data_IF_917672339224
#
_entry.id   IF_917672339224
#
_cell.length_a   1.000
_cell.length_b   1.000
_cell.length_c   1.000
_cell.angle_alpha   90.00
_cell.angle_beta   90.00
_cell.angle_gamma   90.00
#
_symmetry.space_group_name_H-M   'P 1'
#
loop_
_entity.id
_entity.type
_entity.pdbx_description
1 polymer ?
#
# COMPACT_ATOMS: atom_id res chain seq x y z
N UNK A 1 22.93 5.85 9.93
CA UNK A 1 24.13 6.58 8.39
C UNK A 1 23.37 5.22 7.64
N UNK A 2 22.54 5.69 6.30
CA UNK A 2 22.61 5.13 4.77
C UNK A 2 23.52 4.70 4.07
N UNK A 3 23.89 3.66 3.62
CA UNK A 3 25.01 3.43 2.60
C UNK A 3 24.01 3.06 1.47
N UNK A 4 24.66 4.18 -0.04
CA UNK A 4 24.26 3.85 -1.45
C UNK A 4 22.73 3.63 -1.72
N UNK A 5 22.60 5.72 -2.24
CA UNK A 5 21.35 6.23 -2.49
C UNK A 5 21.49 5.51 -4.14
N UNK A 6 20.74 4.99 -4.61
CA UNK A 6 20.06 5.15 -6.56
C UNK A 6 18.40 5.10 -6.40
N UNK A 7 18.21 5.91 -7.83
CA UNK A 7 17.04 5.81 -7.91
C UNK A 7 16.50 4.53 -8.83
N UNK A 8 15.27 3.61 -8.56
CA UNK A 8 15.32 2.57 -9.34
C UNK A 8 13.38 2.80 -9.82
N UNK A 9 13.54 1.80 -10.35
CA UNK A 9 12.31 1.32 -11.27
C UNK A 9 11.75 -0.53 -10.98
N UNK A 10 11.18 -0.28 -10.39
CA UNK A 10 10.92 -2.23 -10.36
C UNK A 10 9.48 -2.43 -10.82
N UNK A 11 9.17 -3.21 -11.52
CA UNK A 11 8.15 -3.56 -12.31
C UNK A 11 7.65 -4.90 -11.86
N UNK A 12 6.69 -5.28 -11.29
CA UNK A 12 5.96 -6.47 -11.02
C UNK A 12 5.44 -7.05 -11.99
N UNK A 13 5.17 -8.37 -12.73
CA UNK A 13 3.82 -8.32 -12.55
C UNK A 13 3.16 -9.54 -11.87
N UNK A 14 1.95 -9.42 -11.69
CA UNK A 14 1.34 -9.77 -10.85
C UNK A 14 0.39 -10.90 -11.61
N UNK A 15 0.12 -11.36 -12.50
CA UNK A 15 -0.84 -12.23 -12.93
C UNK A 15 -0.83 -13.54 -13.29
N UNK A 16 0.26 -14.03 -13.26
CA UNK A 16 0.24 -15.51 -13.65
C UNK A 16 1.61 -15.76 -13.00
N UNK A 17 2.32 -15.81 -12.28
CA UNK A 17 3.11 -16.37 -11.26
C UNK A 17 2.66 -16.72 -9.51
N UNK A 18 1.88 -15.60 -9.47
CA UNK A 18 1.22 -15.48 -7.92
C UNK A 18 1.58 -13.65 -7.14
N UNK A 19 0.79 -13.77 -5.98
CA UNK A 19 0.97 -12.65 -5.40
C UNK A 19 2.43 -12.18 -5.17
N UNK A 20 2.50 -11.02 -5.29
CA UNK A 20 4.28 -10.38 -5.00
C UNK A 20 4.44 -10.34 -3.72
N UNK A 21 4.68 -11.24 -2.82
CA UNK A 21 5.19 -11.64 -1.37
C UNK A 21 6.71 -12.14 -1.39
N UNK A 22 7.15 -11.66 -0.60
CA UNK A 22 8.78 -12.09 -0.37
C UNK A 22 8.26 -13.61 0.16
N UNK A 23 9.40 -14.07 -0.56
CA UNK A 23 8.83 -15.45 0.18
C UNK A 23 10.37 -16.44 1.03
N UNK A 24 11.48 -14.71 0.71
CA UNK A 24 12.90 -15.58 1.76
C UNK A 24 12.52 -14.88 2.95
N UNK A 25 11.82 -14.59 3.26
CA UNK A 25 11.80 -14.00 4.85
C UNK A 25 10.21 -13.81 5.14
N UNK A 26 9.84 -14.19 6.49
CA UNK A 26 8.98 -14.29 7.09
C UNK A 26 8.08 -12.40 6.96
N UNK A 27 7.20 -12.66 6.37
CA UNK A 27 6.59 -11.36 6.20
C UNK A 27 4.99 -11.46 7.01
N UNK A 28 4.94 -10.03 8.33
CA UNK A 28 3.56 -10.29 8.68
C UNK A 28 2.33 -9.71 7.85
N UNK A 29 1.70 -10.52 7.14
CA UNK A 29 0.67 -9.87 6.18
C UNK A 29 -0.30 -9.33 6.92
N UNK A 30 -0.97 -10.05 8.30
CA UNK A 30 -1.63 -9.19 8.84
C UNK A 30 -1.75 -8.04 9.19
N UNK A 31 -0.09 -7.75 9.09
CA UNK A 31 -0.37 -6.14 9.19
C UNK A 31 -0.27 -5.47 7.91
N UNK A 32 -0.25 -5.62 6.91
CA UNK A 32 -0.15 -5.38 5.44
C UNK A 32 -1.25 -5.04 5.21
N UNK A 33 -2.36 -6.34 5.77
CA UNK A 33 -3.98 -5.59 5.27
C UNK A 33 -4.79 -5.12 6.00
N UNK A 34 -4.21 -5.14 7.33
CA UNK A 34 -5.02 -3.80 8.60
C UNK A 34 -4.33 -2.40 8.26
N UNK A 35 -3.04 -2.45 7.77
CA UNK A 35 -2.64 -0.78 7.45
C UNK A 35 -3.50 -0.39 6.21
N UNK A 36 -3.30 -1.29 5.32
CA UNK A 36 -4.02 -0.88 3.98
C UNK A 36 -5.57 -0.61 4.09
N UNK A 37 -6.38 -1.55 5.17
CA UNK A 37 -7.74 -1.05 5.30
C UNK A 37 -7.95 0.32 6.44
N UNK A 38 -6.97 -0.07 6.89
CA UNK A 38 -6.07 1.52 8.24
C UNK A 38 -6.58 2.88 7.10
N UNK A 39 -5.86 2.32 6.28
CA UNK A 39 -5.45 4.27 5.40
C UNK A 39 -6.83 3.96 4.66
N UNK A 40 -7.77 3.22 3.80
CA UNK A 40 -9.23 2.87 3.03
C UNK A 40 -10.19 3.29 4.10
N UNK A 41 -10.26 3.38 5.35
CA UNK A 41 -10.79 3.80 6.09
C UNK A 41 -11.12 5.67 6.51
N UNK A 42 -9.76 6.02 6.55
CA UNK A 42 -9.65 7.24 6.28
C UNK A 42 -8.77 7.70 7.78
N UNK A 43 -8.90 6.76 8.48
CA UNK A 43 -8.35 7.02 9.75
C UNK A 43 -7.07 7.28 10.16
N UNK A 44 -6.64 8.34 10.85
CA UNK A 44 -5.76 8.15 11.35
C UNK A 44 -4.74 7.79 13.12
N UNK A 45 -6.18 7.56 13.82
CA UNK A 45 -5.95 6.99 15.35
C UNK A 45 -5.60 5.65 15.04
N UNK A 46 -4.39 5.28 15.73
CA UNK A 46 -3.78 4.23 15.82
C UNK A 46 -4.62 2.28 16.59
N UNK A 47 -5.65 2.91 17.16
CA UNK A 47 -6.99 2.20 17.94
C UNK A 47 -7.24 0.67 17.07
N UNK A 48 -7.39 0.85 16.06
CA UNK A 48 -7.92 -0.23 15.35
C UNK A 48 -6.92 -0.67 14.61
N UNK A 49 -5.16 -0.46 14.51
CA UNK A 49 -4.23 -1.20 14.33
C UNK A 49 -3.82 -2.00 15.74
N UNK A 50 -3.94 -1.40 17.22
CA UNK A 50 -3.87 -1.82 18.38
C UNK A 50 -4.99 -3.32 18.32
N UNK A 51 -6.24 -2.88 17.76
CA UNK A 51 -7.56 -4.13 18.18
C UNK A 51 -7.07 -5.56 17.75
N UNK A 52 -6.48 -5.26 16.46
CA UNK A 52 -5.85 -6.18 15.48
C UNK A 52 -4.66 -6.66 15.68
N UNK A 53 -3.94 -6.29 16.62
CA UNK A 53 -2.75 -6.50 16.98
C UNK A 53 -1.66 -6.60 15.87
N UNK A 54 -1.18 -5.20 15.26
CA UNK A 54 -0.77 -4.48 14.60
C UNK A 54 -0.13 -3.50 15.00
N UNK A 55 1.42 -3.75 15.65
CA UNK A 55 2.30 -2.27 16.07
C UNK A 55 2.94 -1.80 15.24
N UNK A 56 2.89 -1.60 13.90
CA UNK A 56 3.79 -0.58 13.41
C UNK A 56 3.56 0.65 13.48
N UNK A 57 2.91 0.98 13.52
CA UNK A 57 2.98 2.73 13.71
C UNK A 57 2.34 3.31 15.12
N UNK A 58 3.13 2.28 16.66
CA UNK A 58 3.20 2.21 18.07
C UNK A 58 4.26 3.23 18.33
N UNK A 59 5.28 3.26 17.71
CA UNK A 59 6.35 4.31 18.01
C UNK A 59 6.52 6.31 16.99
N UNK A 60 5.68 6.21 16.52
CA UNK A 60 5.24 7.05 15.70
C UNK A 60 3.62 8.45 16.34
N UNK A 61 3.02 7.12 17.47
CA UNK A 61 1.61 7.67 17.66
C UNK A 61 1.84 8.60 18.56
N UNK A 62 1.15 9.52 19.38
CA UNK A 62 1.00 10.69 20.23
C UNK A 62 0.17 9.69 21.20
N UNK A 63 0.59 9.97 22.62
CA UNK A 63 -0.53 9.58 24.08
C UNK A 63 -1.71 9.07 23.94
N UNK A 64 -2.61 9.47 23.10
CA UNK A 64 -4.05 9.59 22.41
C UNK A 64 -4.08 8.44 21.14
N UNK A 65 -3.28 7.99 20.79
CA UNK A 65 -2.76 7.22 19.96
C UNK A 65 -3.05 7.42 18.23
N UNK A 66 -2.74 9.05 18.07
CA UNK A 66 -2.98 9.85 16.91
C UNK A 66 -1.85 10.07 15.93
N UNK A 67 -1.78 10.27 14.99
CA UNK A 67 -0.72 10.44 14.05
C UNK A 67 -0.52 11.93 13.06
N UNK A 68 -2.03 12.48 13.27
CA UNK A 68 -2.19 14.03 12.52
C UNK A 68 -2.73 13.00 10.78
N UNK A 69 -2.64 14.11 9.92
CA UNK A 69 -3.42 13.78 8.87
C UNK A 69 -2.66 13.30 7.62
N UNK A 70 -1.94 12.10 8.32
CA UNK A 70 -1.20 10.88 7.65
C UNK A 70 -2.06 10.34 6.57
N UNK A 71 -1.87 9.27 5.53
CA UNK A 71 -1.94 8.61 4.40
C UNK A 71 -3.60 8.66 4.17
N UNK A 72 -4.56 7.73 5.70
CA UNK A 72 -5.35 7.74 5.12
C UNK A 72 -6.38 8.96 5.16
N UNK A 73 -5.87 10.31 6.11
CA UNK A 73 -6.93 11.25 5.75
C UNK A 73 -6.63 12.13 4.62
N UNK A 74 -5.27 11.91 4.13
CA UNK A 74 -5.41 12.55 2.48
C UNK A 74 -5.81 11.74 1.84
N UNK A 75 -6.02 10.68 1.48
CA UNK A 75 -6.45 9.92 0.72
C UNK A 75 -8.40 9.99 0.99
N UNK A 76 -8.63 10.01 2.10
CA UNK A 76 -10.16 9.58 2.27
C UNK A 76 -11.01 11.60 2.16
N UNK A 77 -10.23 12.16 2.90
CA UNK A 77 -10.50 13.70 2.96
C UNK A 77 -9.44 14.79 3.30
N UNK A 78 -9.37 14.52 1.75
CA UNK A 78 -8.03 16.27 1.02
C UNK A 78 -8.46 16.78 1.49
N UNK A 79 -8.40 18.14 2.23
CA UNK A 79 -8.77 19.68 2.33
C UNK A 79 -8.93 20.26 1.27
N UNK A 80 -10.17 20.85 0.95
CA UNK A 80 -10.56 21.29 0.16
C UNK A 80 -11.58 22.51 0.68
N UNK A 81 -10.76 24.09 0.68
CA UNK A 81 -10.99 25.07 1.73
C UNK A 81 -12.48 25.84 1.30
N UNK A 82 -13.57 25.91 1.95
CA UNK A 82 -14.92 26.44 1.51
C UNK A 82 -15.79 25.80 0.67
N UNK A 83 -15.69 24.27 0.69
CA UNK A 83 -16.44 22.99 0.17
C UNK A 83 -15.88 21.78 0.99
N UNK A 84 -16.74 20.79 0.61
CA UNK A 84 -16.61 19.43 1.32
C UNK A 84 -15.57 18.93 0.90
N UNK A 85 -14.42 18.18 2.08
CA UNK A 85 -12.96 17.42 2.00
C UNK A 85 -13.23 16.89 0.44
N UNK A 86 -12.13 16.44 -0.43
CA UNK A 86 -12.43 15.38 -1.30
C UNK A 86 -11.57 14.06 -1.16
N UNK A 87 -12.48 12.90 -0.95
CA UNK A 87 -12.45 11.55 -1.17
C UNK A 87 -11.87 10.94 -2.48
N UNK A 88 -10.57 11.15 -2.26
CA UNK A 88 -9.51 10.60 -2.99
C UNK A 88 -9.83 9.14 -3.63
N UNK A 89 -10.01 8.09 -3.53
CA UNK A 89 -10.27 6.81 -3.38
C UNK A 89 -11.70 6.40 -4.11
N UNK A 90 -12.89 7.66 -3.65
CA UNK A 90 -14.29 7.66 -4.24
C UNK A 90 -14.06 7.58 -5.70
N UNK A 91 -13.21 8.79 -5.82
CA UNK A 91 -13.29 9.63 -7.02
C UNK A 91 -12.42 8.91 -8.22
N UNK A 92 -11.28 8.35 -7.48
CA UNK A 92 -10.44 6.97 -8.79
C UNK A 92 -11.73 6.37 -8.49
N UNK A 93 -12.25 5.40 -7.85
CA UNK A 93 -13.23 3.99 -8.09
C UNK A 93 -14.09 4.61 -9.08
N UNK A 94 -15.01 5.87 -8.95
CA UNK A 94 -15.63 6.14 -9.97
C UNK A 94 -15.39 6.61 -11.40
N UNK A 95 -14.15 7.39 -11.18
CA UNK A 95 -13.32 7.74 -12.49
C UNK A 95 -12.62 6.73 -13.57
N UNK A 96 -12.36 5.78 -12.89
CA UNK A 96 -11.84 4.21 -13.41
C UNK A 96 -13.20 3.49 -14.11
N UNK A 97 -14.25 3.65 -13.55
CA UNK A 97 -15.52 3.27 -13.98
C UNK A 97 -16.40 3.61 -15.08
N UNK A 98 -15.95 5.42 -14.69
CA UNK A 98 -16.91 5.84 -16.23
C UNK A 98 -16.01 6.21 -16.80
N UNK A 99 -14.78 6.55 -16.87
CA UNK A 99 -13.57 6.36 -17.94
C UNK A 99 -12.33 5.82 -17.59
N UNK A 100 -11.95 4.84 -18.18
CA UNK A 100 -11.17 3.59 -17.57
C UNK A 100 -9.84 4.71 -18.15
N UNK A 101 -9.88 4.75 -19.48
CA UNK A 101 -8.97 5.69 -20.23
C UNK A 101 -8.34 6.95 -19.66
N UNK A 102 -8.63 7.61 -19.02
CA UNK A 102 -8.49 8.90 -18.24
C UNK A 102 -6.82 8.44 -17.48
N UNK A 103 -6.07 9.70 -17.60
CA UNK A 103 -4.75 10.13 -17.60
C UNK A 103 -4.61 10.63 -15.52
N UNK A 104 -6.23 10.58 -15.31
CA UNK A 104 -5.74 11.46 -14.33
C UNK A 104 -6.35 10.59 -13.06
N UNK A 105 -6.27 9.12 -12.99
CA UNK A 105 -6.82 8.19 -12.06
C UNK A 105 -5.23 8.51 -11.02
N UNK A 106 -4.96 9.59 -10.23
CA UNK A 106 -3.98 9.90 -9.40
C UNK A 106 -4.51 9.65 -7.73
N UNK A 107 -3.55 9.24 -6.71
CA UNK A 107 -4.10 9.59 -5.38
C UNK A 107 -2.87 10.17 -4.77
N UNK A 108 -3.27 11.32 -4.27
CA UNK A 108 -1.55 11.50 -3.38
C UNK A 108 -2.05 11.44 -1.67
N UNK A 109 -0.82 11.04 -1.40
CA UNK A 109 -0.33 11.55 0.18
C UNK A 109 0.33 12.92 0.46
N UNK A 110 0.79 13.01 -0.50
CA UNK A 110 1.79 14.00 -0.14
C UNK A 110 1.03 15.61 0.17
N UNK A 111 0.92 16.05 1.03
CA UNK A 111 -0.05 17.65 1.21
C UNK A 111 0.98 18.30 1.93
N UNK A 112 1.72 19.61 0.84
CA UNK A 112 2.93 20.36 1.30
C UNK A 112 2.13 21.55 2.46
N UNK A 113 1.29 21.20 2.31
CA UNK A 113 0.70 22.30 3.71
C UNK A 113 0.15 21.71 5.23
N UNK A 114 0.22 20.33 5.01
CA UNK A 114 -0.25 19.38 6.16
C UNK A 114 1.03 18.71 6.86
N UNK A 115 2.13 18.80 6.06
CA UNK A 115 3.75 18.10 6.57
C UNK A 115 4.01 18.26 7.91
N UNK A 116 3.68 19.20 8.14
CA UNK A 116 4.58 19.39 9.45
C UNK A 116 3.25 19.17 10.94
N UNK A 117 2.31 18.33 10.37
CA UNK A 117 0.95 18.14 11.39
C UNK A 117 1.39 16.44 11.26
N UNK A 118 2.16 16.23 10.57
CA UNK A 118 2.24 14.47 10.40
C UNK A 118 3.20 13.78 10.91
N UNK A 119 2.73 12.92 12.16
CA UNK A 119 3.51 11.91 12.64
C UNK A 119 4.96 11.91 11.77
N UNK A 120 4.62 10.80 10.79
CA UNK A 120 5.48 10.81 9.71
C UNK A 120 5.18 10.93 8.46
N UNK A 121 5.54 11.98 7.40
CA UNK A 121 5.33 12.12 6.58
C UNK A 121 5.51 11.32 5.25
N UNK A 122 4.33 11.20 4.44
CA UNK A 122 4.43 10.04 3.57
C UNK A 122 5.66 9.30 2.61
N UNK A 123 6.05 8.43 2.99
CA UNK A 123 6.93 7.68 1.64
C UNK A 123 6.46 7.52 0.67
N UNK A 124 5.42 6.65 0.81
CA UNK A 124 4.54 6.52 -0.58
C UNK A 124 3.61 8.16 -0.89
N UNK A 125 4.54 8.71 -1.77
CA UNK A 125 3.68 10.07 -1.75
C UNK A 125 2.74 10.17 -2.93
N UNK A 126 2.60 9.23 -4.00
CA UNK A 126 1.72 9.33 -5.47
C UNK A 126 1.43 7.63 -5.40
N UNK A 127 0.32 7.37 -6.32
CA UNK A 127 -0.07 6.78 -6.89
C UNK A 127 -0.95 6.35 -7.44
N UNK A 128 -0.63 6.02 -9.42
CA UNK A 128 -1.32 6.40 -10.48
C UNK A 128 -2.10 4.87 -10.65
N UNK A 129 -3.42 4.92 -11.60
CA UNK A 129 -3.76 3.76 -11.99
C UNK A 129 -3.73 4.15 -13.40
N UNK A 130 -3.46 3.01 -14.15
CA UNK A 130 -3.54 2.84 -16.17
C UNK A 130 -4.24 1.36 -15.92
N UNK A 131 -5.44 1.72 -17.32
CA UNK A 131 -6.06 0.56 -17.73
C UNK A 131 -5.69 0.85 -19.53
N UNK A 132 -5.96 -0.95 -19.49
CA UNK A 132 -5.61 -0.97 -20.76
C UNK A 132 -5.70 -2.16 -21.12
N UNK A 133 -7.08 -2.61 -22.29
CA UNK A 133 -7.41 -3.50 -22.55
C UNK A 133 -8.35 -4.46 -21.33
N UNK A 134 -8.85 -3.81 -20.79
CA UNK A 134 -9.05 -4.22 -19.21
C UNK A 134 -8.12 -4.83 -18.44
N UNK A 135 -6.97 -4.63 -18.13
CA UNK A 135 -5.89 -4.72 -17.60
C UNK A 135 -5.74 -3.33 -16.83
N UNK A 136 -5.51 -3.64 -15.40
CA UNK A 136 -5.69 -2.45 -14.62
C UNK A 136 -3.76 -2.59 -13.70
N UNK A 137 -3.23 -1.65 -14.34
CA UNK A 137 -1.85 -1.36 -13.35
C UNK A 137 -1.84 -0.52 -12.90
N UNK A 138 -0.70 -0.59 -11.51
CA UNK A 138 -0.55 0.92 -10.89
C UNK A 138 0.52 1.46 -11.03
N UNK A 139 1.38 2.59 -10.72
CA UNK A 139 2.33 2.89 -10.43
C UNK A 139 2.56 3.68 -9.17
N UNK A 140 3.68 3.69 -8.36
CA UNK A 140 3.98 3.99 -6.93
C UNK A 140 5.01 4.46 -7.21
N UNK A 141 4.91 6.35 -6.91
CA UNK A 141 6.46 6.94 -6.24
C UNK A 141 6.41 7.14 -4.79
N UNK A 142 7.90 6.61 -4.52
CA UNK A 142 8.02 6.10 -2.91
C UNK A 142 9.50 7.13 -3.21
N UNK A 143 9.09 8.12 -2.08
CA UNK A 143 10.42 9.41 -1.84
C UNK A 143 11.45 8.66 -1.24
N UNK A 144 11.03 7.44 -0.12
CA UNK A 144 12.41 7.01 0.69
C UNK A 144 11.96 5.75 0.98
N UNK A 145 12.92 5.03 0.41
CA UNK A 145 12.76 3.17 0.32
C UNK A 145 13.57 2.79 1.28
N UNK A 146 13.54 1.93 2.71
CA UNK A 146 14.01 1.22 3.03
C UNK A 146 13.80 -0.08 2.49
N UNK A 147 14.76 -0.41 1.58
CA UNK A 147 14.93 -1.83 0.83
C UNK A 147 14.04 -3.18 1.57
N UNK A 148 14.87 -3.45 2.85
CA UNK A 148 14.82 -4.46 3.99
C UNK A 148 13.80 -4.80 4.21
N UNK A 149 12.99 -3.76 4.93
CA UNK A 149 11.62 -3.58 5.57
C UNK A 149 10.48 -3.46 4.94
N UNK A 150 10.58 -1.71 4.87
CA UNK A 150 9.53 -1.30 4.25
C UNK A 150 9.08 -1.68 2.48
N UNK A 151 9.96 -1.76 2.08
CA UNK A 151 9.99 -2.09 0.41
C UNK A 151 8.94 -3.34 0.11
N UNK A 152 9.34 -4.43 0.74
CA UNK A 152 8.75 -5.92 0.86
C UNK A 152 7.20 -5.32 1.32
N UNK A 153 7.21 -4.69 2.43
CA UNK A 153 5.64 -4.39 2.66
C UNK A 153 4.74 -3.61 1.83
N UNK A 154 5.45 -2.57 1.39
CA UNK A 154 4.87 -2.15 0.38
C UNK A 154 4.39 -2.10 -0.92
N UNK A 155 5.32 -3.26 -1.50
CA UNK A 155 4.52 -3.76 -2.82
C UNK A 155 3.49 -5.21 -2.53
N UNK A 156 3.77 -5.22 -1.35
CA UNK A 156 2.22 -6.54 -0.77
C UNK A 156 1.06 -5.64 -0.98
N UNK A 157 1.24 -4.82 -0.37
CA UNK A 157 0.36 -3.34 0.26
C UNK A 157 -0.39 -2.85 -1.54
N UNK A 158 0.67 -2.49 -2.09
CA UNK A 158 0.21 -1.54 -3.47
C UNK A 158 -0.64 -2.75 -4.68
N UNK A 159 0.35 -4.07 -4.31
CA UNK A 159 0.15 -5.42 -5.31
C UNK A 159 -1.42 -5.56 -4.93
N UNK A 160 -1.77 -5.57 -3.18
CA UNK A 160 -3.49 -6.21 -2.83
C UNK A 160 -4.33 -4.80 -3.18
N UNK A 161 -4.28 -3.67 -2.78
CA UNK A 161 -4.71 -2.59 -3.63
C UNK A 161 -5.32 -2.63 -4.83
N UNK A 162 -4.49 -2.83 -5.54
CA UNK A 162 -4.22 -3.02 -7.26
C UNK A 162 -5.32 -4.09 -7.52
N UNK A 163 -5.34 -5.60 -6.75
CA UNK A 163 -6.17 -6.23 -7.29
C UNK A 163 -7.78 -5.75 -6.74
N UNK A 164 -7.80 -5.23 -5.06
CA UNK A 164 -9.10 -5.17 -5.16
C UNK A 164 -9.89 -3.39 -5.51
N UNK A 165 -9.34 -2.54 -6.02
CA UNK A 165 -9.28 -1.87 -7.59
C UNK A 165 -10.06 -2.86 -8.65
N UNK A 166 -9.13 -3.50 -9.02
CA UNK A 166 -9.51 -4.16 -10.19
C UNK A 166 -10.71 -4.77 -10.14
N UNK A 167 -10.85 -5.57 -8.88
CA UNK A 167 -11.97 -6.33 -8.39
C UNK A 167 -13.64 -5.50 -8.48
N UNK A 168 -13.72 -4.43 -7.91
CA UNK A 168 -14.94 -3.43 -7.80
C UNK A 168 -14.87 -2.55 -8.98
N UNK A 169 -13.91 -2.65 -10.32
CA UNK A 169 -14.08 -2.12 -11.44
C UNK A 169 -14.01 -3.15 -12.26
N UNK A 170 -14.70 -4.14 -11.79
CA UNK A 170 -14.43 -5.41 -12.97
C UNK A 170 -13.84 -5.48 -14.05
N UNK A 171 -12.39 -5.34 -13.72
CA UNK A 171 -10.94 -4.99 -14.48
C UNK A 171 -9.96 -6.43 -13.52
N UNK A 172 -8.71 -6.49 -14.78
CA UNK A 172 -7.80 -7.47 -14.10
C UNK A 172 -6.60 -6.95 -13.77
N UNK A 173 -6.07 -7.31 -12.53
CA UNK A 173 -4.96 -6.66 -12.09
C UNK A 173 -4.08 -7.53 -13.22
N UNK A 174 -2.80 -6.70 -13.36
CA UNK A 174 -2.11 -6.62 -14.24
C UNK A 174 -0.53 -6.12 -13.78
N UNK A 175 0.08 -5.03 -13.69
CA UNK A 175 1.12 -4.47 -13.41
C UNK A 175 1.04 -3.52 -12.11
N UNK A 176 2.54 -3.98 -11.39
CA UNK A 176 2.72 -3.24 -10.27
C UNK A 176 4.40 -2.86 -10.52
N UNK A 177 4.04 -1.29 -10.69
CA UNK A 177 5.64 -0.48 -11.27
C UNK A 177 6.00 0.74 -9.84
N UNK A 178 7.01 0.38 -8.88
CA UNK A 178 7.55 0.59 -8.06
C UNK A 178 8.77 2.00 -8.41
N UNK A 179 8.33 3.09 -8.57
CA UNK A 179 9.67 3.98 -8.50
C UNK A 179 10.05 4.48 -7.39
N UNK A 180 11.69 4.48 -6.81
CA UNK A 180 12.04 4.79 -5.48
C UNK A 180 12.96 6.03 -6.28
N UNK A 181 12.65 7.28 -5.48
CA UNK A 181 13.83 8.40 -4.92
C UNK A 181 14.38 7.56 -4.37
N UNK A 182 14.69 8.29 -2.97
CA UNK A 182 16.13 8.08 -2.23
C UNK A 182 15.88 6.48 -1.52
N UNK A 183 16.90 5.01 -2.12
CA UNK A 183 16.91 3.58 -2.09
C UNK A 183 17.58 3.25 -0.54
N UNK A 184 17.56 2.90 -0.03
CA UNK A 184 18.50 2.82 1.16
C UNK A 184 18.68 1.21 1.58
N UNK A 185 19.50 0.93 2.46
CA UNK A 185 20.15 0.25 3.35
C UNK A 185 20.18 0.68 4.63
N UNK A 186 19.48 -0.47 5.94
CA UNK A 186 20.20 0.59 7.42
C UNK A 186 21.53 -0.02 7.15
N UNK A 187 22.26 0.19 8.66
CA UNK A 187 23.70 -0.88 8.43
C UNK A 187 23.24 -1.84 9.18
N UNK A 188 22.31 -1.38 10.79
CA UNK A 188 21.96 -2.40 11.51
C UNK A 188 21.11 -3.76 10.63
N UNK A 189 21.07 -3.72 9.11
CA UNK A 189 20.24 -4.60 8.74
C UNK A 189 20.77 -5.32 7.36
N UNK A 190 22.44 -5.17 7.78
CA UNK A 190 23.33 -5.91 6.47
C UNK A 190 23.37 -7.18 6.81
N UNK A 191 24.10 -7.75 8.22
CA UNK A 191 24.12 -9.29 8.22
C UNK A 191 22.71 -9.71 8.14
N UNK A 192 21.57 -9.47 8.15
CA UNK A 192 19.88 -9.67 7.93
C UNK A 192 19.94 -9.94 6.44
N UNK A 193 20.26 -9.43 5.88
CA UNK A 193 20.01 -8.90 4.18
C UNK A 193 21.56 -9.99 3.64
N UNK A 194 22.42 -9.96 4.00
CA UNK A 194 23.26 -11.18 3.07
C UNK A 194 23.16 -12.52 3.70
N UNK A 195 22.53 -13.12 4.75
CA UNK A 195 21.85 -14.30 5.18
C UNK A 195 20.57 -14.17 4.56
N UNK A 196 19.45 -13.19 4.18
CA UNK A 196 18.62 -13.30 3.26
C UNK A 196 18.66 -14.27 2.04
N UNK A 197 19.83 -13.68 1.43
CA UNK A 197 20.27 -13.59 0.19
C UNK A 197 20.87 -14.76 0.17
N UNK A 198 21.32 -16.11 0.96
CA UNK A 198 21.19 -16.93 0.66
C UNK A 198 20.12 -17.87 1.14
N UNK A 199 19.24 -17.45 1.14
CA UNK A 199 17.92 -18.57 0.98
C UNK A 199 17.23 -18.09 -0.37
N UNK A 200 16.40 -19.39 -0.95
CA UNK A 200 16.08 -20.03 -2.27
C UNK A 200 14.60 -19.41 -2.14
N UNK A 201 14.27 -19.02 -2.89
CA UNK A 201 12.95 -18.23 -3.01
C UNK A 201 11.74 -19.53 -3.42
N UNK A 202 11.03 -19.57 -2.35
CA UNK A 202 9.76 -20.57 -2.93
C UNK A 202 8.56 -19.89 -3.63
N UNK A 203 7.53 -20.45 -4.02
CA UNK A 203 6.54 -20.06 -4.75
C UNK A 203 5.70 -19.52 -4.19
N UNK A 204 5.25 -18.28 -5.38
CA UNK A 204 4.78 -17.23 -4.99
C UNK A 204 3.09 -17.72 -4.08
N UNK A 205 3.17 -17.02 -3.68
CA UNK A 205 1.29 -17.49 -2.73
C UNK A 205 0.22 -17.00 -3.86
N UNK A 206 -1.03 -17.73 -3.57
CA UNK A 206 -1.93 -16.87 -4.38
C UNK A 206 -2.51 -15.76 -3.38
N UNK A 207 -3.45 -15.28 -4.34
CA UNK A 207 -4.13 -14.09 -3.74
C UNK A 207 -5.77 -14.64 -3.73
N UNK A 208 -6.40 -14.56 -2.84
CA UNK A 208 -8.03 -14.98 -3.16
C UNK A 208 -8.79 -13.91 -1.91
N UNK A 209 -9.23 -13.41 -3.17
CA UNK A 209 -10.83 -11.93 -2.73
C UNK A 209 -11.71 -12.83 -2.42
N UNK A 210 -12.31 -11.87 -1.51
CA UNK A 210 -13.98 -12.61 -1.73
C UNK A 210 -14.11 -11.86 -3.18
N UNK A 211 -15.22 -12.29 -4.16
CA UNK A 211 -15.72 -12.42 -5.30
C UNK A 211 -17.31 -11.46 -4.99
N UNK A 212 -17.98 -11.83 -4.39
CA UNK A 212 -19.46 -11.44 -3.98
C UNK A 212 -19.16 -9.80 -3.91
N UNK A 213 -18.13 -9.45 -3.14
CA UNK A 213 -17.98 -8.10 -2.86
C UNK A 213 -17.57 -7.65 -3.87
N UNK A 214 -18.66 -5.82 -4.39
CA UNK A 214 -18.43 -5.04 -5.28
C UNK A 214 -18.24 -3.57 -4.69
N UNK A 215 -18.09 -3.62 -3.42
CA UNK A 215 -17.33 -2.24 -2.81
C UNK A 215 -16.53 -2.41 -1.72
N UNK A 216 -15.05 -1.72 -2.59
CA UNK A 216 -13.75 -1.51 -1.85
C UNK A 216 -14.01 -1.19 -0.63
N UNK A 217 -14.60 -0.03 0.22
CA UNK A 217 -14.79 -0.34 1.58
C UNK A 217 -15.13 -1.67 2.56
N UNK A 218 -16.52 -2.66 1.80
CA UNK A 218 -17.34 -3.47 1.84
C UNK A 218 -16.11 -4.35 2.31
N UNK A 219 -14.98 -4.80 1.51
CA UNK A 219 -13.78 -5.85 1.14
C UNK A 219 -13.14 -5.55 2.21
N UNK A 220 -13.10 -4.85 3.00
CA UNK A 220 -12.31 -4.44 4.72
C UNK A 220 -13.01 -5.18 5.59
N UNK A 221 -13.99 -5.79 5.49
CA UNK A 221 -14.91 -6.47 6.88
C UNK A 221 -14.95 -7.72 6.67
N UNK A 222 -13.87 -8.64 5.39
CA UNK A 222 -13.62 -10.00 5.81
C UNK A 222 -12.07 -10.16 5.68
N UNK A 223 -12.34 -10.35 7.44
CA UNK A 223 -11.09 -11.08 7.46
C UNK A 223 -10.74 -12.40 6.93
N UNK A 224 -9.37 -12.45 6.14
CA UNK A 224 -9.44 -13.95 5.78
C UNK A 224 -8.96 -15.15 7.18
N UNK A 225 -9.67 -15.59 7.21
CA UNK A 225 -9.97 -16.93 8.30
C UNK A 225 -9.02 -17.41 8.36
N UNK A 226 -7.82 -17.24 10.11
CA UNK A 226 -6.84 -18.24 10.08
C UNK A 226 -6.79 -19.81 10.27
N UNK A 227 -7.69 -20.36 9.30
CA UNK A 227 -8.16 -21.86 8.61
C UNK A 227 -7.42 -21.71 7.14
N UNK A 228 -7.02 -20.24 6.15
CA UNK A 228 -6.62 -20.09 5.20
C UNK A 228 -5.21 -20.05 5.40
N UNK A 229 -4.47 -20.83 6.19
CA UNK A 229 -3.02 -20.66 6.68
C UNK A 229 -2.22 -20.70 5.62
N UNK A 230 -1.38 -19.74 4.93
CA UNK A 230 -0.06 -20.48 4.36
C UNK A 230 0.53 -21.37 5.38
N UNK A 231 0.33 -22.82 5.04
CA UNK A 231 1.59 -23.78 5.57
C UNK A 231 2.77 -23.91 5.06
#
# INVERSE_FOLDING_TARGET
HTQRRRQRQMCIRDSNKGFPLVTTKKIHLKSIIHELIWFLQGSTNISYLKENGVSIWDEWADENGELGPVYGAQWRSWPNPGKEPIDQISNLINGIKENPYSRRHIVSGWNPTLIDEMALPPCHTLFQFYVADKNLSCQLYQRSADVFLGVPFNIASYALLTHMVAQVCNLKAHKFVHTFGDTHLYLNHIEQANLQLTRNPKPLPKLKLNTEIDNIFCLLYTSPSPRDGIG
#
